data_IF_561517640866
#
_entry.id   IF_561517640866
#
_cell.length_a   1.000
_cell.length_b   1.000
_cell.length_c   1.000
_cell.angle_alpha   90.00
_cell.angle_beta   90.00
_cell.angle_gamma   90.00
#
_symmetry.space_group_name_H-M   'P 1'
#
loop_
_entity.id
_entity.type
_entity.pdbx_description
1 polymer ?
#
# COMPACT_ATOMS: atom_id res chain seq x y z
N UNK A 1 -36.93 -3.98 -5.90
CA UNK A 1 -35.50 -3.76 -6.26
C UNK A 1 -35.74 -3.15 -7.84
N UNK A 2 -35.23 -1.74 -7.48
CA UNK A 2 -35.25 -1.50 -8.79
C UNK A 2 -34.23 -2.33 -9.94
N UNK A 3 -35.27 -2.95 -10.98
CA UNK A 3 -33.81 -2.67 -12.09
C UNK A 3 -32.60 -2.08 -12.27
N UNK A 4 -31.47 -1.97 -11.90
CA UNK A 4 -30.02 -0.91 -11.93
C UNK A 4 -30.01 -1.22 -13.14
N UNK A 5 -30.33 -0.11 -14.08
CA UNK A 5 -29.94 -0.15 -15.29
C UNK A 5 -28.09 0.35 -15.51
N UNK A 6 -27.77 -0.76 -15.84
CA UNK A 6 -25.89 -0.24 -16.33
C UNK A 6 -25.76 0.82 -17.39
N UNK A 7 -25.40 1.55 -17.75
CA UNK A 7 -25.48 2.27 -18.63
C UNK A 7 -24.15 2.81 -18.84
N UNK A 8 -23.23 2.27 -18.01
CA UNK A 8 -21.62 2.74 -18.69
C UNK A 8 -20.88 1.83 -19.45
N UNK A 9 -20.08 2.55 -20.03
CA UNK A 9 -18.98 2.05 -21.33
C UNK A 9 -18.31 1.00 -20.48
N UNK A 10 -18.35 -0.10 -22.03
CA UNK A 10 -16.78 -1.21 -21.18
C UNK A 10 -15.75 -0.33 -20.19
N UNK A 11 -15.03 0.87 -21.02
CA UNK A 11 -14.25 1.13 -20.37
C UNK A 11 -14.28 1.73 -18.82
N UNK A 12 -15.34 2.22 -18.84
CA UNK A 12 -15.89 2.63 -17.29
C UNK A 12 -16.50 1.43 -16.66
N UNK A 13 -16.85 0.30 -16.95
CA UNK A 13 -16.98 -0.52 -16.38
C UNK A 13 -15.69 -1.68 -15.88
N UNK A 14 -14.53 -1.21 -16.72
CA UNK A 14 -13.37 -1.71 -16.26
C UNK A 14 -12.86 -0.90 -14.88
N UNK A 15 -12.76 0.56 -15.04
CA UNK A 15 -12.14 1.12 -14.04
C UNK A 15 -13.13 1.50 -12.98
N UNK A 16 -13.99 0.89 -12.79
CA UNK A 16 -15.23 0.94 -11.60
C UNK A 16 -15.27 -0.42 -10.79
N UNK A 17 -14.52 -1.40 -11.70
CA UNK A 17 -14.47 -2.95 -11.09
C UNK A 17 -13.46 -3.41 -10.45
N UNK A 18 -11.82 -2.78 -10.97
CA UNK A 18 -11.00 -2.16 -10.34
C UNK A 18 -10.98 -0.91 -8.93
N UNK A 19 -11.56 -0.05 -9.10
CA UNK A 19 -12.15 0.61 -7.66
C UNK A 19 -12.83 -0.52 -6.47
N UNK A 20 -13.47 -1.00 -7.03
CA UNK A 20 -14.65 -2.23 -6.05
C UNK A 20 -13.49 -3.22 -5.79
N UNK A 21 -12.66 -3.96 -6.80
CA UNK A 21 -11.97 -4.81 -6.16
C UNK A 21 -10.82 -4.23 -4.98
N UNK A 22 -10.17 -3.19 -5.62
CA UNK A 22 -9.40 -2.81 -4.62
C UNK A 22 -10.24 -2.07 -3.19
N UNK A 23 -11.02 -1.61 -3.05
CA UNK A 23 -11.53 -1.76 -1.50
C UNK A 23 -12.13 -2.45 -1.10
N UNK A 24 -12.45 -3.52 -1.30
CA UNK A 24 -12.72 -4.97 -1.35
C UNK A 24 -11.79 -5.42 -0.20
N UNK A 25 -10.83 -5.37 -1.52
CA UNK A 25 -9.36 -6.02 -0.83
C UNK A 25 -8.57 -5.08 0.48
N UNK A 26 -8.88 -3.96 0.08
CA UNK A 26 -8.35 -3.22 1.35
C UNK A 26 -9.11 -3.34 2.54
N UNK A 27 -10.21 -3.72 2.50
CA UNK A 27 -11.08 -3.90 3.60
C UNK A 27 -10.76 -5.10 4.35
N UNK A 28 -10.59 -6.40 3.41
CA UNK A 28 -10.79 -7.43 4.19
C UNK A 28 -9.22 -7.83 4.83
N UNK A 29 -8.16 -7.30 4.06
CA UNK A 29 -6.79 -6.64 4.27
C UNK A 29 -6.60 -6.61 5.68
N UNK A 30 -7.86 -5.28 5.65
CA UNK A 30 -7.55 -4.03 6.92
C UNK A 30 -7.36 -4.98 8.06
N UNK A 31 -8.42 -6.17 8.25
CA UNK A 31 -8.65 -6.79 9.58
C UNK A 31 -7.87 -7.92 10.21
N UNK A 32 -6.60 -8.27 8.65
CA UNK A 32 -5.09 -9.19 9.29
C UNK A 32 -4.31 -7.72 9.88
N UNK A 33 -4.62 -6.37 9.37
CA UNK A 33 -3.02 -5.70 9.44
C UNK A 33 -4.10 -5.15 11.30
N UNK A 34 -5.24 -4.92 11.18
CA UNK A 34 -5.83 -4.08 12.68
C UNK A 34 -5.00 -5.38 13.71
N UNK A 35 -5.48 -6.52 13.91
CA UNK A 35 -4.94 -7.69 14.23
C UNK A 35 -3.67 -7.24 15.11
N UNK A 36 -2.77 -6.80 14.42
CA UNK A 36 -1.25 -5.86 15.02
C UNK A 36 -1.18 -4.56 14.76
N UNK A 37 -2.54 -3.98 15.09
CA UNK A 37 -2.45 -2.46 15.16
C UNK A 37 -1.95 -1.69 14.31
N UNK A 38 -1.86 -2.33 12.66
CA UNK A 38 -2.09 -1.38 11.85
C UNK A 38 -3.00 -1.22 10.96
N UNK A 39 -3.56 0.09 9.97
CA UNK A 39 -3.88 0.40 9.11
C UNK A 39 -3.86 -0.05 7.92
N UNK A 40 -4.04 0.01 6.63
CA UNK A 40 -3.70 -0.69 5.63
C UNK A 40 -2.68 0.39 5.18
N UNK A 41 -3.07 1.75 5.05
CA UNK A 41 -2.08 2.88 4.92
C UNK A 41 -0.62 2.75 5.32
N UNK A 42 -1.00 2.40 6.83
CA UNK A 42 0.22 2.31 8.09
C UNK A 42 1.20 0.98 7.24
N UNK A 43 0.11 0.03 7.34
CA UNK A 43 1.09 -1.40 6.54
C UNK A 43 2.17 -1.49 5.47
N UNK A 44 1.51 -0.53 4.80
CA UNK A 44 2.37 0.03 3.40
C UNK A 44 3.12 1.12 2.95
N UNK A 45 2.77 1.72 4.36
CA UNK A 45 3.98 2.83 4.72
C UNK A 45 5.04 2.23 5.25
N UNK A 46 5.13 1.13 5.98
CA UNK A 46 5.94 0.35 6.50
C UNK A 46 6.74 -0.31 5.73
N UNK A 47 6.09 -1.01 4.62
CA UNK A 47 6.34 -1.77 3.72
C UNK A 47 7.39 -1.12 2.52
N UNK A 48 6.77 0.08 2.08
CA UNK A 48 7.34 0.88 1.79
C UNK A 48 8.95 1.00 2.37
N UNK A 49 9.09 1.62 3.63
CA UNK A 49 10.50 1.61 4.22
C UNK A 49 11.47 0.61 4.53
N UNK A 50 10.70 -0.40 4.85
CA UNK A 50 11.23 -1.92 5.17
C UNK A 50 11.93 -2.24 3.58
N UNK A 51 11.48 -1.88 2.76
CA UNK A 51 12.00 -2.00 1.10
C UNK A 51 12.87 -0.72 0.44
N UNK A 52 13.19 0.46 1.59
CA UNK A 52 14.11 1.03 1.06
C UNK A 52 15.20 1.13 1.68
N UNK A 53 16.33 1.69 1.13
CA UNK A 53 17.97 1.17 1.23
C UNK A 53 18.02 1.81 2.86
N UNK A 54 18.84 0.98 3.68
CA UNK A 54 18.82 1.15 4.93
C UNK A 54 17.58 1.06 5.83
N UNK A 55 16.60 0.94 5.23
CA UNK A 55 15.09 0.87 6.02
C UNK A 55 14.57 2.04 6.33
N UNK A 56 15.03 3.43 5.36
CA UNK A 56 14.55 4.46 5.58
C UNK A 56 14.12 5.42 4.15
N UNK A 57 13.23 6.20 4.34
CA UNK A 57 13.33 7.32 2.95
C UNK A 57 12.51 8.40 3.69
N UNK A 58 12.56 9.89 2.89
CA UNK A 58 11.91 10.77 3.22
C UNK A 58 9.81 10.49 3.14
N UNK A 59 9.26 11.22 3.75
CA UNK A 59 7.94 11.23 3.58
C UNK A 59 7.61 11.94 1.91
N UNK A 60 7.79 12.49 1.40
CA UNK A 60 7.61 12.38 0.01
C UNK A 60 8.32 11.45 -1.05
N UNK A 61 9.33 10.62 -0.96
CA UNK A 61 9.25 9.46 -1.60
C UNK A 61 8.31 8.50 -1.65
N UNK A 62 7.93 8.28 -0.07
CA UNK A 62 6.95 7.48 0.45
C UNK A 62 5.61 8.09 0.18
N UNK A 63 5.05 9.20 0.04
CA UNK A 63 3.70 9.42 -0.31
C UNK A 63 3.88 9.02 -2.07
N UNK A 64 4.89 9.47 -2.72
CA UNK A 64 4.93 9.03 -4.22
C UNK A 64 4.85 7.70 -4.44
N UNK A 65 5.19 6.46 -3.85
CA UNK A 65 5.24 5.19 -4.00
C UNK A 65 3.70 4.97 -3.73
N UNK A 66 3.23 5.33 -2.80
CA UNK A 66 1.96 4.77 -2.34
C UNK A 66 0.94 5.85 -3.01
N UNK A 67 1.21 6.48 -3.70
CA UNK A 67 0.52 7.79 -4.32
C UNK A 67 -0.71 7.98 -3.73
N UNK A 68 0.22 8.78 -2.61
CA UNK A 68 -1.00 9.36 -1.54
C UNK A 68 -0.29 11.01 -1.39
N UNK A 69 -1.55 11.97 -0.68
CA UNK A 69 -0.81 13.54 -0.33
C UNK A 69 0.27 13.14 0.67
N UNK A 70 1.22 14.58 0.25
CA UNK A 70 2.03 14.36 1.63
C UNK A 70 1.82 14.62 2.94
N UNK A 71 -0.07 15.37 3.40
CA UNK A 71 -0.37 15.58 4.06
C UNK A 71 -0.97 14.49 4.63
N UNK A 72 -1.63 13.53 3.98
CA UNK A 72 -1.91 12.10 4.37
C UNK A 72 -0.79 11.44 4.86
N UNK A 73 0.44 11.38 4.43
CA UNK A 73 1.14 10.76 4.83
C UNK A 73 2.08 11.19 5.67
N UNK A 74 1.97 12.62 5.85
CA UNK A 74 2.57 13.32 7.40
C UNK A 74 1.97 12.75 8.26
N UNK A 75 0.50 12.44 8.05
CA UNK A 75 -0.36 11.70 9.23
C UNK A 75 -0.36 10.44 9.84
N UNK A 76 -0.03 9.71 9.00
CA UNK A 76 0.09 8.03 8.70
C UNK A 76 1.55 7.61 9.23
N UNK A 77 2.44 9.01 9.39
CA UNK A 77 4.05 8.44 9.49
C UNK A 77 3.82 9.39 11.39
N UNK A 78 3.03 10.13 11.77
CA UNK A 78 2.82 10.68 13.01
C UNK A 78 2.30 9.58 13.77
N UNK A 79 1.14 8.71 13.62
CA UNK A 79 0.59 7.59 13.82
C UNK A 79 1.65 6.30 13.75
N UNK A 80 2.22 6.20 13.52
CA UNK A 80 3.13 5.10 13.24
C UNK A 80 4.61 5.27 14.01
N UNK A 81 5.21 6.35 14.10
CA UNK A 81 6.42 7.16 15.24
C UNK A 81 5.20 6.94 16.60
N UNK A 82 4.47 7.33 16.74
CA UNK A 82 3.91 7.43 18.50
C UNK A 82 3.52 6.03 18.80
N UNK A 83 3.43 5.11 17.93
CA UNK A 83 3.06 3.61 18.40
C UNK A 83 4.36 3.06 18.12
N UNK A 84 5.88 3.46 17.74
CA UNK A 84 7.29 3.33 17.90
C UNK A 84 7.19 1.96 16.93
N UNK A 85 6.13 1.97 15.51
CA UNK A 85 7.11 1.26 14.60
C UNK A 85 7.88 2.17 13.84
N UNK A 86 7.92 3.55 13.42
CA UNK A 86 9.18 3.78 12.70
C UNK A 86 9.50 5.42 14.21
N UNK A 87 10.90 5.91 13.74
CA UNK A 87 10.80 7.46 14.11
C UNK A 87 11.52 8.05 12.83
N UNK A 88 11.87 9.37 13.34
CA UNK A 88 12.42 9.97 12.57
C UNK A 88 14.16 10.60 12.83
N UNK A 89 14.68 10.80 12.02
CA UNK A 89 16.30 11.66 12.05
C UNK A 89 16.75 12.70 10.86
N UNK A 90 17.43 13.57 10.82
CA UNK A 90 17.86 14.24 9.70
C UNK A 90 18.89 13.08 9.04
N UNK A 91 18.59 13.75 7.42
CA UNK A 91 19.66 13.25 6.71
C UNK A 91 21.04 13.65 7.16
N UNK A 92 21.83 13.32 6.81
CA UNK A 92 23.39 12.89 7.46
C UNK A 92 23.76 14.05 6.18
N UNK A 93 22.65 14.11 4.80
CA UNK A 93 23.79 14.66 3.67
C UNK A 93 23.05 16.34 3.80
N UNK A 94 21.75 16.27 4.07
CA UNK A 94 21.03 17.73 4.15
C UNK A 94 19.88 17.59 5.42
N UNK A 95 20.67 18.22 6.54
CA UNK A 95 20.32 18.64 7.73
C UNK A 95 18.43 19.09 7.96
N UNK A 96 17.76 19.97 6.62
CA UNK A 96 16.61 20.16 6.27
C UNK A 96 15.69 19.05 5.85
N UNK A 97 16.32 18.07 5.46
CA UNK A 97 15.34 16.83 5.17
C UNK A 97 15.29 15.75 6.29
N UNK A 98 13.79 15.56 6.57
CA UNK A 98 13.27 14.38 7.49
C UNK A 98 13.61 12.93 7.02
N UNK A 99 14.04 11.97 7.40
CA UNK A 99 13.91 10.81 7.09
C UNK A 99 12.90 9.94 8.01
N UNK A 100 12.09 9.34 7.41
CA UNK A 100 11.78 8.07 8.60
C UNK A 100 12.31 6.78 8.47
N UNK A 101 12.54 6.07 9.39
CA UNK A 101 12.95 4.98 9.73
C UNK A 101 12.21 3.96 10.27
N UNK A 102 11.90 2.78 9.50
CA UNK A 102 11.74 1.91 10.29
C UNK A 102 12.27 1.29 11.56
N UNK A 103 11.50 0.92 12.59
CA UNK A 103 12.59 0.54 13.63
C UNK A 103 12.49 -0.82 13.92
N UNK A 104 12.88 -1.70 14.55
CA UNK A 104 12.78 -2.85 14.87
C UNK A 104 11.64 -3.47 14.99
N UNK A 105 10.68 -2.70 16.43
CA UNK A 105 9.35 -3.37 16.19
C UNK A 105 8.36 -3.16 15.07
N UNK A 106 8.74 -2.52 14.21
CA UNK A 106 7.99 -2.22 12.59
C UNK A 106 8.21 -3.42 12.31
N UNK A 107 9.80 -3.34 11.84
CA UNK A 107 10.03 -5.21 11.20
C UNK A 107 9.41 -6.22 11.59
N UNK A 108 9.89 -6.80 13.04
CA UNK A 108 9.14 -7.54 13.82
C UNK A 108 7.57 -7.64 13.37
N UNK A 109 6.99 -6.61 13.09
CA UNK A 109 5.71 -6.29 13.50
C UNK A 109 5.04 -7.00 11.43
N UNK A 110 6.11 -6.31 10.62
CA UNK A 110 5.91 -7.18 9.03
C UNK A 110 6.00 -8.63 9.08
N UNK A 111 7.20 -9.11 9.30
CA UNK A 111 7.72 -10.67 9.67
C UNK A 111 6.26 -10.96 10.44
N UNK A 112 5.92 -11.03 11.22
CA UNK A 112 4.58 -11.31 12.19
C UNK A 112 3.76 -11.50 10.97
N UNK A 113 3.27 -10.21 9.84
CA UNK A 113 2.14 -10.94 9.58
C UNK A 113 2.77 -11.44 8.35
N UNK A 114 3.64 -11.23 7.50
CA UNK A 114 3.65 -11.97 6.39
C UNK A 114 3.51 -13.36 5.84
N UNK A 115 3.10 -13.92 7.00
CA UNK A 115 2.55 -15.53 7.08
C UNK A 115 0.71 -15.65 6.79
N UNK A 116 0.03 -14.56 7.68
CA UNK A 116 -1.23 -14.49 7.19
C UNK A 116 -1.84 -13.58 6.02
N UNK A 117 -0.74 -12.74 5.80
CA UNK A 117 -0.97 -11.89 4.27
C UNK A 117 -0.58 -12.98 3.46
N UNK A 118 0.35 -13.20 3.57
CA UNK A 118 0.78 -14.61 2.09
C UNK A 118 -0.34 -15.48 1.97
N UNK A 119 -0.95 -16.03 2.65
CA UNK A 119 -2.12 -16.97 2.74
C UNK A 119 -3.37 -16.37 2.33
N UNK A 120 -3.69 -15.24 2.48
CA UNK A 120 -4.78 -14.06 2.39
C UNK A 120 -4.21 -14.05 0.53
N UNK A 121 -3.22 -13.11 0.04
CA UNK A 121 -3.13 -12.75 -1.23
C UNK A 121 -3.20 -14.34 -1.97
N UNK A 122 -2.79 -14.99 -1.97
CA UNK A 122 -2.86 -16.87 -2.42
C UNK A 122 -4.04 -16.68 -2.76
N UNK A 123 -4.97 -16.90 -1.58
CA UNK A 123 -6.20 -17.35 -1.41
C UNK A 123 -7.15 -16.70 -2.71
N UNK A 124 -7.37 -14.92 -2.21
CA UNK A 124 -7.80 -14.00 -3.14
C UNK A 124 -7.55 -14.21 -4.55
N UNK A 125 -6.32 -14.91 -5.25
CA UNK A 125 -6.00 -14.77 -6.62
C UNK A 125 -6.13 -16.43 -7.07
N UNK A 126 -6.29 -17.39 -5.78
CA UNK A 126 -6.20 -19.07 -6.44
C UNK A 126 -7.22 -19.20 -7.46
N UNK A 127 -8.22 -18.79 -8.20
CA UNK A 127 -8.77 -18.85 -9.18
C UNK A 127 -8.42 -18.70 -10.86
N UNK A 128 -7.35 -17.93 -10.46
CA UNK A 128 -6.35 -17.43 -11.66
C UNK A 128 -5.14 -18.31 -12.18
N UNK A 129 -4.90 -18.86 -13.09
CA UNK A 129 -3.17 -19.52 -13.53
C UNK A 129 -2.27 -18.36 -13.39
N UNK A 130 -0.87 -18.71 -13.26
CA UNK A 130 -0.35 -18.32 -13.30
C UNK A 130 -0.13 -16.38 -14.97
N UNK A 131 -0.09 -17.41 -15.69
CA UNK A 131 0.30 -16.64 -17.08
C UNK A 131 -1.38 -15.41 -16.64
N UNK A 132 -2.40 -15.45 -16.31
CA UNK A 132 -3.53 -14.81 -16.36
C UNK A 132 -3.29 -13.64 -15.13
N UNK A 133 -2.19 -14.29 -13.96
CA UNK A 133 -1.52 -13.16 -13.29
C UNK A 133 -0.53 -12.09 -13.83
N UNK A 134 0.03 -13.07 -14.68
CA UNK A 134 0.91 -12.16 -15.05
C UNK A 134 0.47 -11.54 -16.05
N UNK A 135 -0.28 -11.58 -17.10
CA UNK A 135 -1.26 -10.84 -17.90
C UNK A 135 -1.49 -9.73 -17.23
N UNK A 136 -2.78 -10.22 -16.15
CA UNK A 136 -3.48 -8.72 -15.67
C UNK A 136 -2.37 -7.59 -15.14
N UNK A 137 -1.27 -8.21 -14.45
CA UNK A 137 0.18 -7.27 -13.21
C UNK A 137 0.18 -6.78 -14.52
N UNK A 138 0.70 -6.83 -15.81
CA UNK A 138 1.44 -6.05 -16.93
C UNK A 138 0.53 -5.08 -17.36
N UNK A 139 -1.28 -5.17 -17.77
CA UNK A 139 -2.42 -4.74 -17.36
C UNK A 139 -2.08 -3.04 -17.12
N UNK A 140 -2.39 -3.19 -15.56
CA UNK A 140 -2.79 -2.95 -14.47
C UNK A 140 -0.70 -2.14 -14.32
N UNK A 141 0.08 -2.46 -14.83
CA UNK A 141 1.12 -1.54 -14.45
C UNK A 141 1.29 -0.46 -15.73
N UNK A 142 0.71 -0.91 -17.22
CA UNK A 142 0.25 0.01 -17.89
C UNK A 142 -0.81 1.24 -17.97
N UNK A 143 -1.74 0.90 -16.88
CA UNK A 143 -2.41 1.81 -16.78
C UNK A 143 -1.96 2.63 -15.70
N UNK A 144 -1.39 2.50 -14.44
CA UNK A 144 -0.32 3.29 -13.60
C UNK A 144 0.62 3.93 -14.10
N UNK A 145 1.53 3.50 -15.04
CA UNK A 145 2.28 4.01 -15.84
C UNK A 145 1.64 4.98 -16.66
N UNK A 146 0.92 5.34 -17.70
CA UNK A 146 0.03 5.98 -18.20
C UNK A 146 -0.58 7.43 -17.44
N UNK A 147 -0.54 6.94 -16.15
CA UNK A 147 -0.80 8.19 -15.21
C UNK A 147 -0.04 8.77 -14.08
N UNK A 148 0.99 8.28 -14.51
CA UNK A 148 1.90 8.79 -13.39
C UNK A 148 3.16 9.62 -13.84
N UNK A 149 2.94 9.65 -14.94
CA UNK A 149 3.39 10.59 -16.37
C UNK A 149 3.47 11.76 -16.70
N UNK A 150 2.38 12.32 -15.34
CA UNK A 150 1.85 13.95 -15.89
C UNK A 150 2.50 15.05 -14.76
#
# INVERSE_FOLDING_TARGET
>A
MGDYVNDLSADEKIIMALVRAAEQYKKESGAIFKHYGLTFSQYNALRVLDASSGGQNTISNVSRTMLVSGANMTGVAKRLEKNGFLYRKSDPKDERVTLLVISDKGRKTLEDIAHAKNRFVETYLSAYSEEEKATFFSMLKRIIKKNTGR
#
